data_IF_484199614449
#
_entry.id   IF_484199614449
#
_cell.length_a   1.000
_cell.length_b   1.000
_cell.length_c   1.000
_cell.angle_alpha   90.00
_cell.angle_beta   90.00
_cell.angle_gamma   90.00
#
_symmetry.space_group_name_H-M   'P 1'
#
loop_
_entity.id
_entity.type
_entity.pdbx_description
1 polymer ?
#
# COMPACT_ATOMS: atom_id res chain seq x y z
N UNK A 1 10.06 -5.27 18.07
CA UNK A 1 10.02 -6.56 17.33
C UNK A 1 11.06 -6.48 16.10
N UNK A 2 12.27 -7.64 15.81
CA UNK A 2 12.52 -6.99 14.38
C UNK A 2 11.79 -7.89 13.19
N UNK A 3 11.45 -7.96 12.41
CA UNK A 3 11.14 -9.21 11.43
C UNK A 3 12.12 -10.19 11.29
N UNK A 4 11.83 -11.70 11.05
CA UNK A 4 12.52 -12.39 10.95
C UNK A 4 13.19 -12.87 9.85
N UNK A 5 12.68 -12.13 8.99
CA UNK A 5 13.22 -12.24 7.39
C UNK A 5 12.82 -10.27 6.81
N UNK A 6 14.22 -10.12 6.44
CA UNK A 6 13.99 -8.48 5.51
C UNK A 6 14.35 -8.82 3.91
N UNK A 7 13.36 -8.58 3.13
CA UNK A 7 14.02 -8.30 1.81
C UNK A 7 13.99 -7.40 1.19
N UNK A 8 14.60 -6.55 0.29
CA UNK A 8 14.93 -5.62 -0.48
C UNK A 8 15.38 -5.46 -1.70
N UNK A 9 15.37 -4.87 -2.25
CA UNK A 9 15.53 -5.08 -4.06
C UNK A 9 16.19 -3.17 -4.25
N UNK A 10 16.23 -2.69 -5.57
CA UNK A 10 17.12 -1.44 -6.21
C UNK A 10 18.54 -1.69 -6.38
N UNK A 11 19.37 -2.08 -5.49
CA UNK A 11 20.73 -2.15 -5.56
C UNK A 11 21.59 -3.44 -6.76
N UNK A 12 20.29 -3.22 -7.25
CA UNK A 12 20.87 -4.67 -8.28
C UNK A 12 21.93 -5.39 -8.30
N UNK A 13 21.55 -6.19 -6.91
CA UNK A 13 23.05 -6.92 -6.46
C UNK A 13 22.49 -8.22 -5.59
N UNK A 14 22.46 -9.79 -5.92
CA UNK A 14 22.08 -10.68 -4.98
C UNK A 14 23.00 -10.65 -3.84
N UNK A 15 22.40 -10.44 -2.49
CA UNK A 15 23.18 -10.55 -1.57
C UNK A 15 22.48 -11.22 0.08
N UNK A 16 22.92 -11.99 0.94
CA UNK A 16 22.22 -12.73 1.72
C UNK A 16 23.33 -12.50 3.10
N UNK A 17 22.54 -12.31 4.20
CA UNK A 17 23.53 -11.90 5.22
C UNK A 17 22.30 -12.18 6.62
N UNK A 18 22.48 -12.51 7.95
CA UNK A 18 22.16 -13.05 8.64
C UNK A 18 22.29 -11.95 9.98
N UNK A 19 21.46 -11.52 10.48
CA UNK A 19 21.95 -10.11 11.14
C UNK A 19 21.63 -10.70 13.02
N UNK A 20 22.09 -10.80 13.82
CA UNK A 20 22.08 -11.36 14.95
C UNK A 20 21.78 -10.07 16.13
N UNK A 21 21.12 -10.35 17.03
CA UNK A 21 20.24 -9.61 18.24
C UNK A 21 21.28 -9.60 19.32
N UNK A 22 20.75 -9.06 20.43
CA UNK A 22 21.39 -9.37 21.66
C UNK A 22 20.43 -10.19 22.16
N UNK A 23 19.05 -9.97 22.22
CA UNK A 23 18.19 -11.67 22.39
C UNK A 23 18.12 -12.79 21.84
N UNK A 24 19.38 -12.96 21.11
CA UNK A 24 19.67 -14.24 20.28
C UNK A 24 18.65 -14.57 19.38
N UNK A 25 17.61 -13.64 19.24
CA UNK A 25 16.62 -13.24 17.91
C UNK A 25 17.54 -12.90 16.56
N UNK A 26 17.45 -13.26 15.14
CA UNK A 26 18.27 -12.86 13.86
C UNK A 26 16.98 -12.93 12.96
N UNK A 27 17.51 -11.65 12.23
CA UNK A 27 16.93 -11.31 10.69
C UNK A 27 17.94 -11.69 9.71
N UNK A 28 17.02 -12.77 8.72
CA UNK A 28 17.40 -13.21 7.95
C UNK A 28 17.30 -12.23 6.79
N UNK A 29 18.35 -11.06 6.11
CA UNK A 29 18.33 -10.42 5.18
C UNK A 29 18.58 -11.09 3.67
N UNK A 30 17.83 -10.43 2.58
CA UNK A 30 18.16 -10.92 1.37
C UNK A 30 17.79 -9.77 0.45
N UNK A 31 19.19 -9.18 -0.22
CA UNK A 31 18.76 -8.46 -1.27
C UNK A 31 18.37 -8.91 -2.68
N UNK A 32 17.74 -8.47 -3.45
CA UNK A 32 17.01 -9.09 -4.51
C UNK A 32 18.03 -8.18 -5.93
N UNK A 33 18.04 -9.17 -6.97
CA UNK A 33 18.68 -8.42 -8.44
C UNK A 33 17.82 -7.98 -9.40
N UNK A 34 18.26 -7.50 -10.08
CA UNK A 34 17.09 -7.04 -11.56
C UNK A 34 17.06 -7.91 -12.36
N UNK A 35 15.65 -8.33 -12.87
CA UNK A 35 15.57 -9.39 -14.08
C UNK A 35 15.95 -8.41 -15.18
N UNK A 36 17.16 -8.38 -15.95
CA UNK A 36 17.39 -8.04 -16.88
C UNK A 36 17.76 -8.92 -17.86
N UNK A 37 18.52 -8.68 -19.31
CA UNK A 37 18.97 -9.95 -20.19
C UNK A 37 20.48 -10.02 -19.54
N UNK A 38 20.00 -11.72 -19.75
CA UNK A 38 21.20 -12.47 -19.70
C UNK A 38 21.79 -11.80 -17.95
N UNK A 39 20.85 -11.65 -16.57
CA UNK A 39 20.72 -11.72 -15.42
C UNK A 39 19.46 -12.98 -15.28
N UNK A 40 20.11 -13.83 -14.55
CA UNK A 40 18.93 -14.71 -14.00
C UNK A 40 18.68 -14.38 -12.45
N UNK A 41 17.29 -13.91 -12.78
CA UNK A 41 16.96 -12.91 -10.97
C UNK A 41 15.62 -13.75 -10.77
N UNK A 42 15.34 -14.64 -10.09
CA UNK A 42 14.10 -15.15 -9.58
C UNK A 42 14.18 -16.03 -8.00
N UNK A 43 13.61 -15.43 -7.04
CA UNK A 43 13.79 -16.36 -5.96
C UNK A 43 12.50 -16.81 -5.37
N UNK A 44 12.06 -18.13 -5.51
CA UNK A 44 11.21 -18.58 -4.91
C UNK A 44 10.91 -19.06 -3.51
N UNK A 45 10.19 -19.16 -2.64
CA UNK A 45 10.43 -18.93 -1.14
C UNK A 45 9.19 -19.90 -0.83
N UNK A 46 9.44 -21.11 -0.19
CA UNK A 46 8.58 -22.05 0.49
C UNK A 46 8.28 -21.68 1.96
N UNK A 47 7.45 -21.41 2.07
CA UNK A 47 6.70 -20.84 3.39
C UNK A 47 5.43 -22.07 3.62
N UNK A 48 5.68 -22.52 4.83
CA UNK A 48 4.99 -23.79 5.85
C UNK A 48 3.79 -22.82 5.61
N UNK A 49 3.03 -23.88 4.79
CA UNK A 49 1.32 -23.20 4.78
C UNK A 49 0.45 -24.52 5.27
N UNK A 50 -0.19 -24.21 6.48
CA UNK A 50 -1.30 -25.46 6.65
C UNK A 50 -2.36 -26.07 6.43
N UNK A 51 -2.34 -26.91 5.43
CA UNK A 51 -3.25 -27.98 4.87
C UNK A 51 -5.10 -27.62 4.86
N UNK A 52 -5.16 -27.23 6.44
CA UNK A 52 -6.74 -27.27 6.50
C UNK A 52 -7.23 -25.82 6.31
N UNK A 53 -5.80 -24.73 6.08
CA UNK A 53 -6.31 -23.27 6.74
C UNK A 53 -6.50 -22.91 4.49
N UNK A 54 -7.31 -22.20 4.13
CA UNK A 54 -7.48 -21.56 2.89
C UNK A 54 -6.31 -20.46 2.86
N UNK A 55 -6.24 -20.66 1.83
CA UNK A 55 -4.98 -19.27 0.82
C UNK A 55 -6.27 -18.12 0.30
N UNK A 56 -6.06 -17.32 1.20
CA UNK A 56 -6.88 -16.04 1.26
C UNK A 56 -5.89 -14.84 1.70
N UNK A 57 -6.63 -13.82 0.71
CA UNK A 57 -5.90 -12.52 0.91
C UNK A 57 -6.66 -12.07 1.71
N UNK A 58 -5.81 -11.40 2.92
CA UNK A 58 -7.22 -10.75 4.11
C UNK A 58 -6.25 -9.10 4.44
N UNK A 59 -6.83 -8.28 4.52
CA UNK A 59 -6.36 -7.33 5.53
C UNK A 59 -6.25 -7.15 6.40
N UNK A 60 -4.49 -6.69 6.91
CA UNK A 60 -4.05 -6.70 8.37
C UNK A 60 -4.99 -5.44 9.30
N UNK A 61 -5.31 -6.23 10.49
CA UNK A 61 -6.19 -5.44 11.00
C UNK A 61 -5.78 -3.96 11.63
N UNK A 62 -4.37 -4.52 12.65
CA UNK A 62 -3.80 -3.18 12.53
C UNK A 62 -3.22 -1.94 11.68
N UNK A 63 -2.51 -2.55 10.47
CA UNK A 63 -2.84 -1.67 9.03
C UNK A 63 -3.52 -0.66 9.11
N UNK A 64 -5.19 -1.34 8.97
CA UNK A 64 -6.42 -0.54 8.44
C UNK A 64 -6.55 0.30 9.80
N UNK A 65 -6.46 -0.04 10.94
CA UNK A 65 -6.49 0.90 12.21
C UNK A 65 -5.50 2.13 12.28
N UNK A 66 -4.73 1.61 11.64
CA UNK A 66 -3.31 2.81 10.90
C UNK A 66 -4.22 3.62 10.10
N UNK A 67 -4.54 3.44 8.84
CA UNK A 67 -4.90 3.97 7.90
C UNK A 67 -6.49 4.91 8.48
N UNK A 68 -7.20 4.08 9.11
CA UNK A 68 -7.93 5.17 9.25
C UNK A 68 -7.95 6.03 10.36
N UNK A 69 -7.03 5.90 11.41
CA UNK A 69 -6.51 7.20 12.21
C UNK A 69 -5.61 8.11 11.65
N UNK A 70 -5.00 7.79 10.53
CA UNK A 70 -4.13 8.61 9.96
C UNK A 70 -4.78 9.17 9.00
N UNK A 71 -5.78 8.75 8.66
CA UNK A 71 -6.76 9.43 7.53
C UNK A 71 -6.80 11.37 7.42
N UNK A 72 -6.77 11.91 8.52
CA UNK A 72 -6.68 13.34 8.51
C UNK A 72 -5.14 13.96 8.06
N UNK A 73 -4.68 13.09 8.39
CA UNK A 73 -3.10 13.66 7.87
C UNK A 73 -2.84 13.66 5.92
N UNK A 74 -3.65 12.63 5.64
CA UNK A 74 -3.60 12.94 4.12
C UNK A 74 -3.81 14.55 3.36
N UNK A 75 -2.33 14.48 2.17
CA UNK A 75 -2.62 15.84 1.24
C UNK A 75 -2.30 15.40 0.42
N UNK A 76 -3.29 15.51 -0.46
CA UNK A 76 -2.41 15.19 -1.84
C UNK A 76 -1.94 17.03 -2.78
N UNK A 77 -1.64 18.35 -1.63
CA UNK A 77 -1.75 19.32 -2.31
C UNK A 77 0.38 19.07 -2.65
N UNK A 78 0.80 19.78 -3.72
CA UNK A 78 2.38 19.92 -4.25
C UNK A 78 2.93 20.31 -3.21
N UNK A 79 2.33 21.09 -1.83
CA UNK A 79 3.16 21.77 -0.67
C UNK A 79 3.98 20.87 0.02
N UNK A 80 4.82 21.45 1.23
CA UNK A 80 4.91 21.10 1.97
C UNK A 80 4.34 20.34 3.31
N UNK A 81 3.64 19.54 3.66
CA UNK A 81 2.65 19.37 4.80
C UNK A 81 3.90 18.90 5.83
N UNK A 82 3.59 19.65 7.43
CA UNK A 82 3.77 18.95 8.44
C UNK A 82 3.39 18.33 9.18
N UNK A 83 3.68 16.88 9.31
CA UNK A 83 3.24 16.09 10.21
C UNK A 83 3.66 15.91 11.90
N UNK A 84 2.50 15.49 12.36
CA UNK A 84 2.52 15.85 13.88
C UNK A 84 3.89 14.89 14.40
N UNK A 85 4.32 15.38 15.56
CA UNK A 85 5.95 14.94 15.60
C UNK A 85 6.46 14.86 17.59
N UNK A 86 7.06 14.52 17.52
CA UNK A 86 7.49 14.56 19.49
C UNK A 86 7.87 15.47 19.76
N UNK A 87 8.24 16.76 19.34
CA UNK A 87 8.94 17.50 19.99
C UNK A 87 8.26 19.35 19.34
N UNK A 88 7.27 19.10 18.64
CA UNK A 88 6.11 19.87 18.26
C UNK A 88 4.62 20.40 18.43
N UNK A 89 3.93 19.55 19.42
CA UNK A 89 2.23 19.20 18.84
C UNK A 89 1.65 18.72 19.90
N UNK A 90 1.22 19.31 20.50
CA UNK A 90 -0.09 18.73 21.82
C UNK A 90 -0.60 17.40 20.95
N UNK A 91 -0.27 17.29 19.58
CA UNK A 91 -1.48 16.03 18.98
C UNK A 91 -0.54 14.93 18.48
N UNK A 92 -1.42 14.08 18.30
CA UNK A 92 -1.28 12.93 18.98
C UNK A 92 -0.56 12.30 17.77
N UNK A 93 0.95 11.75 17.61
CA UNK A 93 1.75 11.32 16.83
C UNK A 93 2.30 10.09 16.48
N UNK A 94 2.13 9.43 17.72
CA UNK A 94 2.06 7.48 17.80
C UNK A 94 0.62 6.84 17.27
N UNK A 95 0.15 6.63 16.33
CA UNK A 95 -0.88 5.74 15.85
C UNK A 95 -0.71 4.39 16.29
N UNK A 96 -0.23 3.86 16.92
CA UNK A 96 0.00 2.35 17.64
C UNK A 96 -2.15 2.11 18.10
N UNK A 97 -2.76 1.02 17.25
CA UNK A 97 -3.71 1.15 17.66
C UNK A 97 -4.21 0.90 19.35
N UNK A 98 -5.34 0.96 19.79
CA UNK A 98 -5.76 1.19 21.46
C UNK A 98 -6.88 -0.20 21.31
N UNK A 99 -7.04 -1.02 21.76
CA UNK A 99 -8.04 -2.17 21.83
C UNK A 99 -9.71 -1.85 21.46
N UNK A 100 -9.97 -0.61 21.87
CA UNK A 100 -11.21 0.28 21.50
C UNK A 100 -11.29 0.53 19.97
N UNK A 101 -9.88 1.07 19.15
CA UNK A 101 -9.50 1.48 18.20
C UNK A 101 -9.80 0.07 17.21
N UNK A 102 -9.25 -0.97 17.46
CA UNK A 102 -9.05 -2.02 16.67
C UNK A 102 -10.44 -2.57 16.99
N UNK A 103 -11.22 -3.00 17.38
CA UNK A 103 -12.79 -2.61 18.36
C UNK A 103 -13.77 -2.48 17.04
N UNK A 104 -13.54 -0.98 17.06
CA UNK A 104 -14.03 0.03 15.78
C UNK A 104 -13.69 -0.31 14.34
N UNK A 105 -12.68 -0.86 13.96
CA UNK A 105 -12.04 -1.28 12.56
C UNK A 105 -13.13 -2.75 12.53
N UNK A 106 -13.34 -3.62 13.82
CA UNK A 106 -13.22 -5.04 13.46
C UNK A 106 -14.99 -4.80 13.02
N UNK A 107 -15.69 -3.91 13.61
CA UNK A 107 -16.97 -3.91 13.51
C UNK A 107 -17.85 -3.39 11.95
N UNK A 108 -16.45 -2.19 11.47
CA UNK A 108 -16.58 -1.78 10.25
C UNK A 108 -16.28 -2.92 9.37
N UNK A 109 -15.91 -3.83 9.48
CA UNK A 109 -15.64 -5.19 8.55
C UNK A 109 -16.48 -6.48 9.07
N UNK A 110 -17.41 -5.76 9.99
CA UNK A 110 -18.10 -7.42 10.67
C UNK A 110 -17.41 -8.49 10.89
N UNK A 111 -16.12 -8.23 11.50
CA UNK A 111 -15.21 -8.89 11.68
C UNK A 111 -13.91 -9.91 10.64
N UNK A 112 -14.99 -9.09 9.29
CA UNK A 112 -13.95 -10.24 7.81
C UNK A 112 -13.18 -9.24 7.71
N UNK A 113 -12.17 -9.63 7.51
CA UNK A 113 -11.01 -8.68 7.12
C UNK A 113 -10.52 -9.77 5.75
N UNK A 114 -11.71 -10.21 5.06
CA UNK A 114 -10.93 -11.50 3.49
C UNK A 114 -11.07 -10.69 2.51
N UNK A 115 -10.32 -10.14 1.74
CA UNK A 115 -10.13 -9.20 0.56
C UNK A 115 -10.99 -9.91 -0.47
N UNK A 116 -11.77 -9.13 -0.60
CA UNK A 116 -13.28 -9.37 -1.75
C UNK A 116 -12.40 -9.77 -3.10
N UNK A 117 -13.49 -10.41 -3.82
CA UNK A 117 -12.79 -11.07 -5.06
C UNK A 117 -13.49 -10.44 -6.21
N UNK A 118 -13.65 -9.36 -6.24
CA UNK A 118 -14.44 -8.27 -7.06
C UNK A 118 -13.33 -7.20 -8.25
N UNK A 119 -12.08 -7.88 -8.22
CA UNK A 119 -10.95 -7.02 -8.96
C UNK A 119 -11.46 -7.12 -10.64
N UNK A 120 -11.67 -6.20 -11.27
CA UNK A 120 -11.71 -5.62 -12.53
C UNK A 120 -10.99 -5.19 -13.17
N UNK A 121 -11.04 -5.42 -14.67
CA UNK A 121 -10.10 -4.72 -15.54
C UNK A 121 -9.82 -3.20 -15.85
N UNK A 122 -9.14 -2.74 -15.03
CA UNK A 122 -9.50 -0.98 -15.81
C UNK A 122 -8.30 -0.47 -16.61
N UNK A 123 -7.62 -0.95 -17.53
CA UNK A 123 -6.98 -1.14 -18.59
C UNK A 123 -6.48 -1.96 -19.07
N UNK A 124 -6.32 -1.38 -20.30
CA UNK A 124 -5.70 -3.17 -21.33
C UNK A 124 -4.64 -3.44 -21.21
N UNK A 125 -5.28 -4.63 -21.41
CA UNK A 125 -3.71 -5.45 -21.51
C UNK A 125 -2.83 -5.49 -21.94
N UNK A 126 -1.31 -5.93 -22.16
CA UNK A 126 0.25 -5.46 -22.76
C UNK A 126 -0.72 -6.36 -23.97
N UNK A 127 -0.25 -5.22 -25.42
CA UNK A 127 -0.67 -6.22 -26.43
C UNK A 127 0.93 -6.08 -27.00
N UNK A 128 1.64 -7.54 -27.04
CA UNK A 128 2.72 -7.41 -27.78
C UNK A 128 3.05 -6.99 -29.26
N UNK A 129 1.68 -6.97 -29.81
CA UNK A 129 1.70 -6.08 -31.61
C UNK A 129 1.32 -4.84 -31.31
N UNK A 130 1.24 -4.27 -30.39
CA UNK A 130 1.44 -2.69 -30.51
C UNK A 130 2.74 -2.00 -31.02
N UNK A 131 2.49 -0.82 -31.76
CA UNK A 131 4.10 -0.19 -32.24
C UNK A 131 4.49 0.58 -30.99
N UNK A 132 5.40 0.52 -31.04
CA UNK A 132 6.45 1.10 -29.86
C UNK A 132 6.06 2.67 -29.70
N UNK A 133 5.80 3.34 -30.59
CA UNK A 133 5.35 4.75 -30.53
C UNK A 133 4.00 5.17 -29.09
N UNK A 134 3.61 4.17 -29.41
CA UNK A 134 2.30 4.16 -27.97
C UNK A 134 2.69 3.26 -26.81
N UNK A 135 3.81 2.54 -26.63
CA UNK A 135 4.67 2.01 -25.37
C UNK A 135 5.23 2.66 -24.50
N UNK A 136 5.65 4.32 -25.11
CA UNK A 136 6.35 5.12 -24.01
C UNK A 136 5.18 6.68 -23.72
N UNK A 137 4.01 6.41 -24.06
CA UNK A 137 2.82 7.38 -23.45
C UNK A 137 2.83 6.92 -22.12
N UNK A 138 2.70 8.25 -21.16
CA UNK A 138 2.54 7.93 -19.55
C UNK A 138 0.94 7.54 -19.61
N UNK A 139 0.90 6.47 -18.83
CA UNK A 139 -1.31 6.33 -18.44
C UNK A 139 -1.12 7.28 -18.24
N UNK A 140 -2.78 7.50 -18.27
CA UNK A 140 -3.18 8.51 -17.36
C UNK A 140 -4.11 7.62 -15.73
N UNK A 141 -3.62 8.74 -15.13
CA UNK A 141 -4.53 8.32 -14.02
C UNK A 141 -6.02 7.97 -14.21
N UNK A 142 -6.27 6.88 -13.53
CA UNK A 142 -8.29 6.75 -13.00
C UNK A 142 -8.33 6.03 -11.62
N UNK A 143 -9.58 6.51 -11.27
CA UNK A 143 -9.63 5.92 -9.77
C UNK A 143 -10.19 4.21 -10.34
N UNK A 144 -9.82 3.49 -9.22
CA UNK A 144 -9.89 1.95 -9.58
C UNK A 144 -10.74 2.00 -8.56
N UNK A 145 -12.59 0.99 -8.70
CA UNK A 145 -13.38 1.06 -8.23
C UNK A 145 -13.08 0.12 -6.83
N UNK A 146 -12.43 -1.19 -6.87
CA UNK A 146 -12.14 -1.45 -5.75
C UNK A 146 -11.42 -0.90 -4.78
N UNK A 147 -10.41 0.29 -4.99
CA UNK A 147 -10.17 1.13 -3.85
C UNK A 147 -11.00 1.98 -3.04
N UNK A 148 -11.77 2.74 -4.34
CA UNK A 148 -12.95 3.20 -4.01
C UNK A 148 -13.88 3.06 -2.69
N UNK A 149 -14.45 1.67 -3.22
CA UNK A 149 -15.06 0.39 -2.13
C UNK A 149 -14.38 0.42 -0.73
N UNK A 150 -13.42 0.31 -0.93
CA UNK A 150 -12.31 0.09 0.35
C UNK A 150 -12.34 1.17 1.17
N UNK A 151 -11.89 2.66 0.10
CA UNK A 151 -12.01 3.86 1.30
C UNK A 151 -12.57 4.14 1.47
N UNK A 152 -14.28 3.79 0.79
CA UNK A 152 -16.03 3.65 1.76
C UNK A 152 -16.04 3.17 2.40
N UNK A 153 -15.93 1.88 2.61
CA UNK A 153 -16.00 1.27 3.85
C UNK A 153 -14.82 1.54 5.09
N UNK A 154 -13.61 1.63 4.90
CA UNK A 154 -13.17 2.24 5.97
C UNK A 154 -13.50 3.62 6.42
N UNK A 155 -14.19 3.90 5.77
CA UNK A 155 -14.31 5.59 6.03
C UNK A 155 -13.43 6.35 5.99
N UNK A 156 -12.40 6.70 4.92
CA UNK A 156 -11.05 7.30 4.79
C UNK A 156 -10.91 7.75 2.95
N UNK A 157 -10.38 8.68 2.94
CA UNK A 157 -10.82 9.24 2.08
C UNK A 157 -9.65 8.67 0.61
N UNK A 158 -9.85 8.86 -0.53
CA UNK A 158 -9.46 8.03 -2.12
C UNK A 158 -8.30 9.12 -2.04
N UNK A 159 -7.13 9.08 -2.11
CA UNK A 159 -6.21 9.55 -2.40
C UNK A 159 -6.02 10.16 -3.83
N UNK A 160 -6.22 9.27 -4.84
CA UNK A 160 -6.41 9.74 -6.54
C UNK A 160 -7.72 10.33 -6.75
N UNK A 161 -8.85 9.81 -6.31
CA UNK A 161 -10.02 10.83 -6.33
C UNK A 161 -9.89 12.29 -5.78
N UNK A 162 -9.22 12.29 -4.80
CA UNK A 162 -9.15 14.02 -4.29
C UNK A 162 -7.89 14.37 -5.07
N UNK A 163 -7.06 14.09 -5.79
CA UNK A 163 -6.16 14.25 -6.81
C UNK A 163 -6.45 15.03 -7.75
N UNK A 164 -7.68 13.90 -8.47
CA UNK A 164 -8.32 14.44 -9.89
C UNK A 164 -9.32 15.24 -9.67
N UNK A 165 -10.17 15.42 -8.39
CA UNK A 165 -10.80 16.38 -8.21
C UNK A 165 -9.83 17.77 -8.11
N UNK A 166 -9.11 18.00 -7.58
CA UNK A 166 -7.96 19.09 -7.79
C UNK A 166 -7.70 19.76 -9.04
N UNK A 167 -7.73 18.91 -9.78
CA UNK A 167 -7.45 18.88 -11.65
C UNK A 167 -8.37 19.33 -12.31
N UNK A 168 -9.56 19.45 -11.67
CA UNK A 168 -10.91 19.74 -12.55
C UNK A 168 -11.20 21.05 -12.33
N UNK A 169 -10.48 21.60 -13.91
CA UNK A 169 -10.80 23.62 -13.30
C UNK A 169 -12.63 24.11 -12.79
N UNK A 170 -12.90 24.50 -12.16
CA UNK A 170 -14.33 24.99 -11.67
C UNK A 170 -14.53 26.17 -12.99
N UNK A 171 -15.14 25.56 -13.99
CA UNK A 171 -16.13 26.22 -14.94
C UNK A 171 -17.39 26.77 -14.40
N UNK A 172 -17.23 27.90 -13.23
CA UNK A 172 -18.59 28.52 -12.75
C UNK A 172 -17.81 29.97 -12.81
N UNK A 173 -17.48 30.53 -13.94
CA UNK A 173 -17.57 31.91 -14.61
C UNK A 173 -18.99 32.32 -14.87
N UNK A 174 -20.20 31.93 -14.74
CA UNK A 174 -21.36 32.88 -14.72
C UNK A 174 -21.30 34.36 -14.75
N UNK A 175 -21.22 35.04 -15.62
CA UNK A 175 -21.03 36.24 -16.18
C UNK A 175 -22.40 36.94 -16.10
N UNK A 176 -23.32 37.44 -15.02
CA UNK A 176 -24.47 38.40 -15.39
C UNK A 176 -23.79 39.58 -15.13
#
# INVERSE_FOLDING_TARGET
MFPNSLKNAHLHTKFSAVIPYTDGSRTKFLALDKCLPKRRFLQILDIEHKASEPLELKYDHEWLTVLFLTNHLLSVKSTYNYLPGPNNSNERYTFTPTPDELALIANKFDSNFTVPSNFICTAPPYNPNQPSSNRNKQAHSKVHPNTTTFCEQLCIDDPLALLLAQSTPSSLNNHD
#
